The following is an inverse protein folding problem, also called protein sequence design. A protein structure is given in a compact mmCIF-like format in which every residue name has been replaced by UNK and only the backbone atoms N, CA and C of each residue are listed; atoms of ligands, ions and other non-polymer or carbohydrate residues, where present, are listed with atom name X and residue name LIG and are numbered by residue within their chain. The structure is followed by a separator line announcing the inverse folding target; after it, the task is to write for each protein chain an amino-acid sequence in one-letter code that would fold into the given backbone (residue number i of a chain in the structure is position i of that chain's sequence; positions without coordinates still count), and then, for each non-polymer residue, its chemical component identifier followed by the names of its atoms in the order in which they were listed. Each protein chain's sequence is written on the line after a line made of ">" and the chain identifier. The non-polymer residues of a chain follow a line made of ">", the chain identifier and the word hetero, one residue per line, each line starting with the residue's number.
data_IF_526364666665
#
_entry.id   IF_526364666665
#
_cell.length_a   1.000
_cell.length_b   1.000
_cell.length_c   1.000
_cell.angle_alpha   90.00
_cell.angle_beta   90.00
_cell.angle_gamma   90.00
#
_symmetry.space_group_name_H-M   'P 1'
#
loop_
_entity.id
_entity.type
_entity.pdbx_description
1 polymer ?
#
# COMPACT_ATOMS: atom_id res chain seq x y z
N UNK A 1 -26.41 -24.53 -15.96
CA UNK A 1 -26.05 -22.99 -15.43
C UNK A 1 -24.45 -23.22 -15.24
N UNK A 2 -23.59 -22.64 -16.34
CA UNK A 2 -22.04 -23.23 -16.47
C UNK A 2 -21.26 -21.89 -15.60
N UNK A 3 -21.01 -22.55 -14.15
CA UNK A 3 -20.44 -21.72 -13.10
C UNK A 3 -19.50 -21.58 -14.34
N UNK A 4 -19.12 -20.03 -14.39
CA UNK A 4 -17.95 -19.42 -14.63
C UNK A 4 -16.61 -19.68 -14.02
N UNK A 5 -15.92 -20.50 -14.55
CA UNK A 5 -14.56 -20.93 -13.89
C UNK A 5 -13.46 -19.76 -14.45
N UNK A 6 -14.20 -18.56 -12.96
CA UNK A 6 -12.84 -17.13 -13.58
C UNK A 6 -11.14 -18.42 -13.53
N UNK A 7 -10.87 -18.54 -14.55
CA UNK A 7 -9.63 -18.86 -15.04
C UNK A 7 -8.55 -17.86 -13.93
N UNK A 8 -8.11 -18.48 -13.02
CA UNK A 8 -7.29 -17.63 -12.09
C UNK A 8 -5.84 -18.03 -13.05
N UNK A 9 -5.66 -17.42 -14.12
CA UNK A 9 -4.58 -16.83 -15.21
C UNK A 9 -4.02 -15.86 -13.93
N UNK A 10 -3.91 -15.81 -13.10
CA UNK A 10 -3.21 -15.49 -12.03
C UNK A 10 -2.00 -14.84 -12.83
N UNK A 11 -1.42 -14.10 -13.70
CA UNK A 11 0.14 -13.44 -13.88
C UNK A 11 1.01 -13.29 -12.55
N UNK A 12 1.03 -14.26 -12.19
CA UNK A 12 2.35 -13.95 -11.01
C UNK A 12 3.35 -13.04 -11.02
N UNK A 13 3.58 -12.72 -12.37
CA UNK A 13 4.72 -12.02 -12.69
C UNK A 13 5.40 -12.53 -13.70
N UNK A 14 5.88 -11.90 -14.78
CA UNK A 14 6.72 -11.88 -16.09
C UNK A 14 7.97 -13.18 -15.15
N UNK A 15 8.07 -14.05 -16.06
CA UNK A 15 9.65 -15.28 -15.96
C UNK A 15 10.65 -13.99 -16.41
N UNK A 16 11.73 -13.82 -16.39
CA UNK A 16 12.93 -14.29 -14.78
C UNK A 16 12.43 -13.75 -13.87
N UNK A 17 11.71 -12.53 -13.52
CA UNK A 17 11.77 -11.34 -12.23
C UNK A 17 10.78 -12.46 -11.57
N UNK A 18 9.89 -13.31 -11.62
CA UNK A 18 9.37 -14.41 -10.58
C UNK A 18 9.86 -16.20 -10.73
N UNK A 19 9.85 -16.38 -9.93
CA UNK A 19 10.61 -17.96 -10.07
C UNK A 19 9.67 -18.38 -10.03
N UNK A 20 10.05 -19.69 -10.62
CA UNK A 20 8.64 -20.82 -10.89
C UNK A 20 8.03 -21.14 -9.23
N UNK A 21 9.42 -21.46 -8.23
CA UNK A 21 9.43 -21.35 -7.15
C UNK A 21 8.17 -20.18 -6.15
N UNK A 22 8.32 -19.26 -6.58
CA UNK A 22 7.48 -18.63 -6.14
C UNK A 22 6.23 -18.09 -6.28
N UNK A 23 5.72 -18.29 -7.71
CA UNK A 23 4.63 -18.39 -8.49
C UNK A 23 3.61 -19.85 -7.76
N UNK A 24 4.17 -20.79 -7.56
CA UNK A 24 3.94 -22.26 -7.02
C UNK A 24 3.13 -21.54 -5.49
N UNK A 25 4.23 -20.92 -4.59
CA UNK A 25 3.66 -20.43 -3.46
C UNK A 25 2.68 -19.82 -3.63
N UNK A 26 2.93 -18.59 -4.38
CA UNK A 26 1.42 -17.62 -4.22
C UNK A 26 0.44 -18.61 -4.74
N UNK A 27 0.38 -19.44 -5.55
CA UNK A 27 -0.67 -20.36 -6.59
C UNK A 27 -1.29 -20.93 -4.61
N UNK A 28 -0.60 -21.62 -4.39
CA UNK A 28 -0.99 -22.66 -2.60
C UNK A 28 -1.66 -21.67 -2.02
N UNK A 29 -0.72 -19.90 -1.61
CA UNK A 29 -1.62 -19.00 -0.89
C UNK A 29 -3.05 -18.58 -1.21
N UNK A 30 -2.67 -18.52 -2.55
CA UNK A 30 -4.47 -17.84 -3.04
C UNK A 30 -5.44 -19.15 -3.04
N UNK A 31 -4.92 -20.54 -3.25
CA UNK A 31 -5.80 -21.77 -2.34
C UNK A 31 -6.53 -21.79 -1.38
N UNK A 32 -5.33 -21.32 -0.35
CA UNK A 32 -5.76 -21.04 1.19
C UNK A 32 -6.61 -20.21 1.43
N UNK A 33 -6.69 -19.15 0.95
CA UNK A 33 -7.88 -18.04 1.34
C UNK A 33 -8.92 -18.51 0.54
N UNK A 34 -9.06 -19.26 -0.64
CA UNK A 34 -10.17 -20.39 -1.37
C UNK A 34 -10.63 -20.89 -0.49
N UNK A 35 -9.85 -21.97 0.39
CA UNK A 35 -10.37 -22.55 1.34
C UNK A 35 -10.83 -22.15 2.69
N UNK A 36 -10.60 -20.86 3.16
CA UNK A 36 -10.36 -19.94 4.41
C UNK A 36 -12.40 -19.23 3.56
N UNK A 37 -12.40 -19.23 2.24
CA UNK A 37 -13.88 -18.67 2.03
C UNK A 37 -13.67 -17.40 1.66
N UNK A 38 -12.48 -16.78 1.59
CA UNK A 38 -11.96 -14.96 1.50
C UNK A 38 -11.54 -15.90 -0.48
N UNK A 39 -11.97 -14.42 -1.43
CA UNK A 39 -11.15 -13.95 -2.43
C UNK A 39 -9.95 -13.11 -2.36
N UNK A 40 -9.13 -14.39 -3.15
CA UNK A 40 -7.51 -13.64 -3.14
C UNK A 40 -7.54 -12.55 -3.93
N UNK A 41 -7.97 -11.84 -5.06
CA UNK A 41 -8.14 -10.86 -5.38
C UNK A 41 -8.51 -9.92 -4.50
N UNK A 42 -9.65 -9.84 -3.41
CA UNK A 42 -9.83 -8.77 -2.57
C UNK A 42 -8.41 -8.69 -1.36
N UNK A 43 -7.79 -9.63 -0.88
CA UNK A 43 -6.90 -9.97 0.00
C UNK A 43 -5.87 -8.93 -0.93
N UNK A 44 -5.13 -9.66 -2.24
CA UNK A 44 -4.25 -8.35 -3.12
C UNK A 44 -4.65 -7.49 -3.40
N UNK A 45 -5.66 -7.03 -3.35
CA UNK A 45 -5.82 -5.44 -3.14
C UNK A 45 -5.69 -4.52 -1.93
N UNK A 46 -6.14 -5.30 -0.53
CA UNK A 46 -6.26 -4.80 0.35
C UNK A 46 -4.73 -4.51 0.86
N UNK A 47 -4.06 -5.58 0.74
CA UNK A 47 -2.84 -6.19 1.04
C UNK A 47 -1.87 -4.17 0.54
N UNK A 48 -1.73 -4.40 -1.26
CA UNK A 48 -1.92 -3.36 -2.00
C UNK A 48 -2.43 -1.81 -1.57
N UNK A 49 -3.53 -1.86 -0.82
CA UNK A 49 -3.84 -0.52 -0.39
C UNK A 49 -3.09 -0.19 1.51
N UNK A 50 -3.02 -1.29 1.43
CA UNK A 50 -2.41 -1.05 3.00
C UNK A 50 -0.67 -0.62 2.90
N UNK A 51 -0.31 -1.35 1.77
CA UNK A 51 0.97 -1.14 1.40
C UNK A 51 1.00 0.77 0.96
N UNK A 52 0.54 1.21 0.23
CA UNK A 52 0.16 2.37 -0.32
C UNK A 52 -0.56 3.51 0.58
N UNK A 53 -0.96 2.65 1.62
CA UNK A 53 -1.70 3.84 2.63
C UNK A 53 -0.42 4.15 4.01
N UNK A 54 0.61 3.11 4.34
CA UNK A 54 1.74 3.27 5.04
C UNK A 54 2.78 4.48 4.55
N UNK A 55 2.87 4.02 3.10
CA UNK A 55 3.74 5.30 2.36
C UNK A 55 3.36 6.88 2.60
N UNK A 56 2.15 6.92 2.80
CA UNK A 56 1.59 8.09 2.67
C UNK A 56 1.12 8.84 3.89
N UNK A 57 1.34 7.98 5.61
CA UNK A 57 0.67 8.36 6.48
C UNK A 57 1.70 9.70 7.33
N UNK A 58 2.69 9.93 6.72
CA UNK A 58 3.83 10.70 7.78
C UNK A 58 3.30 11.77 6.98
N UNK A 59 3.45 11.94 5.40
CA UNK A 59 3.93 13.10 4.75
C UNK A 59 2.30 13.57 5.23
N UNK A 60 1.60 12.93 4.46
CA UNK A 60 -0.39 13.37 4.72
C UNK A 60 -0.22 14.05 5.69
N UNK A 61 -0.06 13.38 7.02
CA UNK A 61 -0.66 13.19 8.57
C UNK A 61 0.26 15.00 8.71
N UNK A 62 1.39 15.25 8.33
CA UNK A 62 2.41 16.26 8.28
C UNK A 62 1.85 17.39 7.38
N UNK A 63 1.57 17.40 6.72
CA UNK A 63 1.32 18.32 5.68
C UNK A 63 -0.27 18.70 6.38
N UNK A 64 -0.87 18.28 6.91
CA UNK A 64 -1.90 18.56 7.24
C UNK A 64 -2.29 19.08 8.51
N UNK A 65 -1.32 19.16 9.12
CA UNK A 65 -0.62 19.08 10.77
C UNK A 65 -0.13 20.83 10.20
N UNK A 66 0.52 21.08 9.57
CA UNK A 66 0.83 22.20 9.17
C UNK A 66 0.73 23.21 8.42
N UNK A 67 -0.63 22.75 7.85
CA UNK A 67 -2.11 23.73 7.44
C UNK A 67 -2.71 24.43 8.65
N UNK A 68 -2.79 23.36 9.80
CA UNK A 68 -3.79 23.50 11.02
C UNK A 68 -3.09 24.60 11.68
N UNK A 69 -1.73 24.17 11.81
CA UNK A 69 -0.78 25.21 12.90
C UNK A 69 0.01 26.23 12.12
N UNK A 70 -0.04 26.88 10.79
CA UNK A 70 0.45 27.75 10.34
C UNK A 70 -0.51 29.18 10.71
N UNK A 71 -1.47 28.86 10.99
CA UNK A 71 -2.45 29.98 11.42
C UNK A 71 -2.11 30.31 12.84
N UNK A 72 -1.65 29.54 13.66
CA UNK A 72 -1.38 30.14 14.94
C UNK A 72 0.18 30.17 15.35
N UNK A 73 0.87 30.65 14.36
CA UNK A 73 2.55 30.51 14.60
C UNK A 73 2.63 31.86 14.38
N UNK A 74 3.32 32.84 15.46
CA UNK A 74 3.42 34.15 15.11
C UNK A 74 5.10 34.39 14.24
N UNK A 75 5.12 35.57 13.36
CA UNK A 75 6.56 35.32 12.51
C UNK A 75 7.93 35.39 12.98
N UNK A 76 8.16 35.38 14.38
CA UNK A 76 9.16 35.88 14.91
C UNK A 76 10.24 34.29 14.83
N UNK A 77 9.42 32.80 14.15
CA UNK A 77 10.71 31.79 13.98
C UNK A 77 10.28 31.18 12.43
N UNK A 78 10.81 30.45 12.15
CA UNK A 78 10.92 29.55 10.52
C UNK A 78 10.31 28.35 10.72
N UNK A 79 9.41 28.24 11.51
CA UNK A 79 8.99 26.87 12.04
C UNK A 79 8.34 25.83 10.71
N UNK A 80 7.77 26.81 10.20
CA UNK A 80 6.97 26.17 8.91
C UNK A 80 8.36 25.46 7.92
N UNK A 81 9.31 25.79 7.58
CA UNK A 81 10.65 25.49 6.76
C UNK A 81 11.36 24.23 7.64
N UNK A 82 11.29 24.42 8.87
CA UNK A 82 11.75 23.53 9.72
C UNK A 82 11.42 22.16 9.61
N UNK A 83 9.90 22.17 9.53
CA UNK A 83 8.81 21.48 9.90
C UNK A 83 8.61 20.51 8.04
N UNK A 84 8.60 21.47 6.98
CA UNK A 84 8.62 20.95 5.76
C UNK A 84 10.16 20.35 5.46
N UNK A 85 11.26 21.09 5.77
CA UNK A 85 12.33 20.34 5.74
C UNK A 85 13.00 18.62 6.06
N UNK A 86 11.68 18.55 7.43
CA UNK A 86 12.15 17.37 8.46
C UNK A 86 11.08 16.20 7.40
N UNK A 87 9.83 16.57 7.29
CA UNK A 87 9.12 15.75 6.12
C UNK A 87 9.72 15.44 4.94
N UNK A 88 10.39 16.29 4.28
CA UNK A 88 11.10 15.62 2.88
C UNK A 88 12.46 14.78 3.53
N UNK A 89 12.82 15.25 4.80
CA UNK A 89 13.94 13.81 5.11
C UNK A 89 13.50 12.53 5.25
N UNK A 90 12.31 12.51 6.06
CA UNK A 90 11.79 11.22 6.41
C UNK A 90 10.55 10.22 5.15
N UNK A 91 10.25 11.35 4.16
CA UNK A 91 9.26 10.89 3.09
C UNK A 91 10.42 9.79 2.23
#
# INVERSE_FOLDING_TARGET
>A
MAGRKKLLAFAFGAYPEVTLAAAREARDQDRAEIRAGRDPSLTRRQRQVEAKRVDKQLRHVGEKWLEAQSARWTTRTQPVEDVSTSLERLA
#
